data_IF_136598918326
#
_entry.id   IF_136598918326
#
_cell.length_a   1.000
_cell.length_b   1.000
_cell.length_c   1.000
_cell.angle_alpha   90.00
_cell.angle_beta   90.00
_cell.angle_gamma   90.00
#
_symmetry.space_group_name_H-M   'P 1'
#
loop_
_entity.id
_entity.type
_entity.pdbx_description
1 polymer ?
#
# COMPACT_ATOMS: atom_id res chain seq x y z
N UNK A 1 34.21 -0.80 -0.94
CA UNK A 1 34.04 -0.22 -2.52
C UNK A 1 32.66 -0.95 -2.36
N UNK A 2 32.37 -1.90 -2.92
CA UNK A 2 30.94 -2.78 -3.11
C UNK A 2 31.47 -4.11 -2.06
N UNK A 3 29.97 -4.26 -1.64
CA UNK A 3 30.05 -5.52 -0.41
C UNK A 3 29.82 -7.11 -1.47
N UNK A 4 28.58 -6.89 -2.52
CA UNK A 4 28.29 -8.12 -3.18
C UNK A 4 27.40 -7.68 -4.71
N UNK A 5 27.78 -8.13 -4.85
CA UNK A 5 26.95 -8.09 -6.77
C UNK A 5 26.17 -9.16 -7.26
N UNK A 6 24.98 -8.51 -7.94
CA UNK A 6 24.32 -9.94 -8.82
C UNK A 6 23.32 -9.37 -9.53
N UNK A 7 22.76 -10.55 -10.42
CA UNK A 7 21.53 -9.98 -11.38
C UNK A 7 20.27 -10.48 -11.60
N UNK A 8 19.23 -9.98 -11.79
CA UNK A 8 18.21 -10.53 -12.37
C UNK A 8 17.83 -10.33 -13.65
N UNK A 9 16.85 -10.59 -14.33
CA UNK A 9 16.18 -10.56 -15.88
C UNK A 9 15.21 -9.01 -15.58
N UNK A 10 14.66 -8.68 -14.14
CA UNK A 10 13.61 -7.89 -14.12
C UNK A 10 13.63 -7.57 -12.75
N UNK A 11 13.94 -6.46 -12.10
CA UNK A 11 13.28 -6.32 -10.44
C UNK A 11 12.32 -5.81 -10.89
N UNK A 12 11.39 -5.77 -9.41
CA UNK A 12 10.22 -5.37 -9.35
C UNK A 12 10.27 -3.94 -9.63
N UNK A 13 8.97 -3.83 -10.09
CA UNK A 13 8.88 -2.13 -9.70
C UNK A 13 9.54 -1.36 -10.82
N UNK A 14 9.95 -2.11 -11.58
CA UNK A 14 11.11 -1.46 -12.97
C UNK A 14 9.49 -1.33 -14.22
N UNK A 15 8.18 -1.69 -14.03
CA UNK A 15 7.78 -1.34 -14.95
C UNK A 15 7.68 -1.70 -16.91
N UNK A 16 8.12 -2.52 -16.73
CA UNK A 16 7.98 -3.77 -17.97
C UNK A 16 7.31 -4.74 -17.92
N UNK A 17 7.12 -5.48 -19.24
CA UNK A 17 6.02 -6.30 -18.48
C UNK A 17 6.11 -7.61 -17.63
N UNK A 18 5.74 -8.16 -16.25
CA UNK A 18 5.97 -9.37 -16.14
C UNK A 18 5.77 -10.34 -16.61
N UNK A 19 6.62 -11.17 -16.94
CA UNK A 19 7.01 -12.25 -17.94
C UNK A 19 5.69 -13.42 -17.00
N UNK A 20 5.08 -14.05 -17.58
CA UNK A 20 3.78 -15.05 -16.63
C UNK A 20 4.25 -16.37 -17.46
N UNK A 21 4.04 -17.27 -17.05
CA UNK A 21 3.87 -18.82 -17.80
C UNK A 21 3.69 -19.54 -17.28
N UNK A 22 2.86 -21.09 -17.81
CA UNK A 22 2.45 -22.09 -17.49
C UNK A 22 3.77 -22.78 -17.02
N UNK A 23 4.01 -23.62 -15.96
CA UNK A 23 4.72 -23.98 -15.07
C UNK A 23 3.71 -25.39 -14.40
N UNK A 24 4.90 -26.32 -15.18
CA UNK A 24 4.28 -27.77 -14.52
C UNK A 24 5.22 -28.60 -13.77
N UNK A 25 4.90 -29.36 -12.59
CA UNK A 25 5.55 -30.33 -11.60
C UNK A 25 5.05 -31.12 -12.14
N UNK A 26 6.23 -32.05 -12.01
CA UNK A 26 6.11 -33.70 -12.34
C UNK A 26 5.16 -34.25 -11.26
N UNK A 27 5.30 -33.49 -10.29
CA UNK A 27 4.12 -35.03 -9.25
C UNK A 27 2.87 -34.40 -9.25
N UNK A 28 2.24 -33.16 -10.10
CA UNK A 28 0.72 -32.53 -10.61
C UNK A 28 0.32 -33.70 -11.76
N UNK A 29 -0.84 -33.86 -11.58
CA UNK A 29 -1.73 -34.15 -12.97
C UNK A 29 -2.09 -33.17 -13.48
N UNK A 30 -2.05 -32.88 -14.47
CA UNK A 30 -2.68 -31.75 -15.57
C UNK A 30 -3.57 -32.43 -16.40
N UNK A 31 -4.97 -32.23 -16.56
CA UNK A 31 -5.95 -32.33 -17.28
C UNK A 31 -5.82 -32.24 -18.70
N UNK A 32 -5.76 -32.75 -20.24
CA UNK A 32 -5.65 -32.05 -21.03
C UNK A 32 -5.92 -30.76 -21.59
N UNK A 33 -6.68 -30.71 -20.65
CA UNK A 33 -7.62 -29.25 -21.43
C UNK A 33 -7.55 -28.21 -20.39
N UNK A 34 -6.63 -28.69 -19.69
CA UNK A 34 -6.24 -27.57 -18.27
C UNK A 34 -4.69 -27.08 -18.28
N UNK A 35 -4.53 -25.91 -18.76
CA UNK A 35 -3.10 -24.80 -19.17
C UNK A 35 -3.23 -24.71 -17.06
N UNK A 36 -1.94 -25.16 -16.22
CA UNK A 36 -2.20 -24.87 -15.09
C UNK A 36 -1.67 -23.02 -14.92
N UNK A 37 -2.29 -22.63 -13.98
CA UNK A 37 -1.96 -21.33 -13.60
C UNK A 37 -1.02 -20.38 -13.75
N UNK A 38 -1.02 -19.72 -14.78
CA UNK A 38 0.39 -18.77 -14.80
C UNK A 38 1.27 -18.13 -13.89
N UNK A 39 2.29 -18.19 -13.60
CA UNK A 39 3.36 -17.98 -12.56
C UNK A 39 4.74 -17.30 -13.43
N UNK A 40 4.82 -15.93 -12.34
CA UNK A 40 5.64 -15.61 -12.51
C UNK A 40 6.91 -15.93 -12.69
N UNK A 41 8.06 -15.76 -13.88
CA UNK A 41 9.32 -16.19 -13.57
C UNK A 41 10.48 -14.99 -13.55
N UNK A 42 11.86 -15.64 -13.11
CA UNK A 42 12.24 -14.24 -13.59
C UNK A 42 13.75 -15.13 -13.24
N UNK A 43 14.84 -14.60 -14.25
CA UNK A 43 16.33 -15.45 -14.22
C UNK A 43 17.07 -14.80 -13.22
N UNK A 44 18.08 -15.34 -12.58
CA UNK A 44 18.64 -14.51 -11.41
C UNK A 44 19.98 -15.47 -11.50
N UNK A 45 21.03 -14.19 -11.12
CA UNK A 45 22.34 -14.89 -10.88
C UNK A 45 22.27 -15.34 -9.58
N UNK A 46 23.29 -16.56 -9.17
CA UNK A 46 23.58 -16.53 -7.78
C UNK A 46 24.33 -15.08 -7.26
N UNK A 47 24.02 -15.19 -5.68
CA UNK A 47 24.07 -14.33 -4.60
C UNK A 47 23.49 -12.93 -5.04
N UNK A 48 22.16 -13.31 -6.02
CA UNK A 48 21.65 -11.65 -6.17
C UNK A 48 20.59 -11.77 -5.31
N UNK A 49 20.26 -12.88 -4.56
CA UNK A 49 19.17 -12.72 -3.25
C UNK A 49 19.38 -12.41 -1.99
N UNK A 50 20.74 -12.61 -2.02
CA UNK A 50 21.88 -12.10 -0.78
C UNK A 50 21.81 -10.89 -1.13
N UNK A 51 22.13 -9.99 -2.19
CA UNK A 51 22.47 -8.68 -2.57
C UNK A 51 21.50 -7.92 -2.23
N UNK A 52 19.84 -8.27 -3.04
CA UNK A 52 18.71 -8.09 -2.87
C UNK A 52 18.18 -7.75 -1.26
N UNK A 53 19.43 -8.53 -0.52
CA UNK A 53 18.85 -8.83 0.66
C UNK A 53 17.22 -9.53 1.02
N UNK A 54 16.90 -10.33 0.45
CA UNK A 54 15.69 -11.18 0.40
C UNK A 54 16.51 -12.79 0.95
N UNK A 55 15.48 -13.31 2.25
CA UNK A 55 16.17 -14.47 2.66
C UNK A 55 15.59 -15.72 1.83
N UNK A 56 16.35 -17.03 1.69
CA UNK A 56 16.20 -18.16 1.25
C UNK A 56 15.54 -18.62 2.61
N UNK A 57 14.17 -19.57 3.00
CA UNK A 57 13.29 -19.74 3.49
C UNK A 57 13.73 -21.07 3.85
N UNK A 58 13.77 -21.95 2.83
CA UNK A 58 14.65 -23.31 2.91
C UNK A 58 15.40 -23.50 1.75
N UNK A 59 16.21 -24.58 1.81
CA UNK A 59 17.40 -25.34 0.78
C UNK A 59 18.53 -24.12 0.55
N UNK A 60 18.64 -23.98 -0.32
CA UNK A 60 20.38 -23.24 -0.56
C UNK A 60 20.40 -22.56 -1.69
N UNK A 61 21.01 -21.17 -1.90
CA UNK A 61 20.84 -20.57 -3.37
C UNK A 61 21.93 -20.78 -4.53
N UNK A 62 22.00 -20.94 -5.51
CA UNK A 62 22.32 -21.20 -6.52
C UNK A 62 24.15 -20.79 -6.81
N UNK A 63 24.55 -21.41 -6.97
CA UNK A 63 26.40 -21.25 -7.08
C UNK A 63 26.71 -21.25 -8.31
N UNK A 64 27.73 -20.21 -9.00
CA UNK A 64 28.34 -20.51 -10.75
C UNK A 64 28.61 -21.57 -11.35
N UNK A 65 29.14 -22.28 -10.30
CA UNK A 65 29.19 -24.11 -10.90
C UNK A 65 28.39 -24.49 -11.79
N UNK A 66 27.33 -24.75 -10.77
CA UNK A 66 25.89 -25.00 -11.50
C UNK A 66 25.55 -23.97 -12.36
N UNK A 67 25.41 -22.87 -12.90
CA UNK A 67 25.29 -21.80 -13.76
C UNK A 67 25.90 -22.56 -15.06
N UNK A 68 26.98 -22.83 -14.78
CA UNK A 68 28.20 -22.45 -16.16
C UNK A 68 28.25 -24.14 -15.96
N UNK A 69 27.64 -25.08 -15.51
CA UNK A 69 27.62 -26.32 -15.04
C UNK A 69 26.25 -26.74 -16.32
N UNK A 70 25.03 -25.60 -16.12
CA UNK A 70 24.14 -26.01 -16.83
C UNK A 70 23.52 -27.02 -16.41
N UNK A 71 23.38 -26.97 -14.64
CA UNK A 71 22.54 -28.17 -13.99
C UNK A 71 21.01 -27.81 -14.36
N UNK A 72 20.02 -28.69 -14.31
CA UNK A 72 18.68 -28.47 -14.33
C UNK A 72 18.96 -28.24 -12.60
N UNK A 73 17.95 -26.80 -12.27
CA UNK A 73 17.79 -26.57 -11.07
C UNK A 73 17.47 -25.27 -11.00
N UNK A 74 16.29 -25.11 -10.00
CA UNK A 74 15.56 -23.85 -9.68
C UNK A 74 15.35 -23.59 -8.27
N UNK A 75 14.66 -22.44 -8.32
CA UNK A 75 14.19 -22.12 -6.63
C UNK A 75 12.41 -21.50 -7.09
N UNK A 76 12.34 -21.54 -6.17
CA UNK A 76 10.38 -20.87 -5.99
C UNK A 76 10.53 -19.66 -5.35
N UNK A 77 9.39 -19.57 -4.91
CA UNK A 77 8.75 -18.21 -3.74
C UNK A 77 8.30 -19.42 -2.93
N UNK A 78 8.00 -18.54 -1.91
CA UNK A 78 7.53 -19.06 -0.47
C UNK A 78 6.04 -19.69 -0.55
N UNK A 79 5.21 -18.42 -1.23
CA UNK A 79 3.65 -18.71 -1.20
C UNK A 79 3.76 -20.13 -2.45
N UNK A 80 4.29 -19.87 -3.35
CA UNK A 80 4.62 -21.42 -4.46
C UNK A 80 4.42 -22.29 -3.90
N UNK A 81 5.60 -22.66 -3.41
CA UNK A 81 5.74 -23.60 -2.33
C UNK A 81 4.57 -24.34 -1.62
N UNK A 82 3.71 -23.06 -0.70
CA UNK A 82 2.98 -23.26 -0.38
C UNK A 82 1.88 -24.08 -0.69
N UNK A 83 1.41 -22.83 -2.20
CA UNK A 83 0.40 -23.69 -2.61
C UNK A 83 0.32 -24.66 -3.23
N UNK A 84 1.72 -24.84 -3.80
CA UNK A 84 1.96 -26.35 -4.12
C UNK A 84 2.00 -27.70 -3.64
N UNK A 85 3.22 -27.44 -2.34
CA UNK A 85 2.99 -28.49 -1.73
C UNK A 85 3.15 -28.72 0.24
N UNK A 86 1.95 -27.36 0.37
CA UNK A 86 1.94 -27.31 1.29
C UNK A 86 3.04 -26.33 2.76
N UNK A 87 3.80 -26.39 2.36
CA UNK A 87 4.73 -26.07 3.68
C UNK A 87 6.32 -26.04 2.18
N UNK A 88 7.19 -24.54 2.92
CA UNK A 88 7.87 -24.28 1.82
C UNK A 88 9.44 -25.45 1.91
N UNK A 89 9.66 -26.33 3.02
CA UNK A 89 10.34 -27.25 2.92
C UNK A 89 10.15 -28.65 2.08
N UNK A 90 8.63 -28.90 1.92
CA UNK A 90 8.39 -29.82 1.20
C UNK A 90 8.71 -29.53 -0.64
N UNK A 91 8.97 -28.62 -0.53
CA UNK A 91 9.77 -28.23 -2.18
C UNK A 91 10.64 -28.38 -2.99
N UNK A 92 11.44 -28.76 -1.33
CA UNK A 92 12.68 -28.96 -1.93
C UNK A 92 13.09 -30.45 -2.44
N UNK A 93 13.73 -31.06 -3.91
CA UNK A 93 13.87 -31.43 -4.31
C UNK A 93 12.78 -32.03 -5.42
N UNK A 94 11.44 -31.16 -5.34
CA UNK A 94 10.77 -31.30 -6.27
C UNK A 94 10.86 -30.86 -7.89
N UNK A 95 10.29 -31.18 -8.76
CA UNK A 95 11.08 -30.98 -9.84
C UNK A 95 9.72 -30.17 -11.03
N UNK A 96 9.84 -28.75 -11.68
CA UNK A 96 9.31 -28.21 -12.42
C UNK A 96 9.83 -27.88 -13.62
N UNK A 97 8.91 -27.86 -14.92
CA UNK A 97 9.43 -27.16 -16.20
C UNK A 97 8.23 -26.15 -16.67
N UNK A 98 8.76 -25.41 -17.48
CA UNK A 98 8.25 -24.30 -18.31
C UNK A 98 7.60 -25.04 -19.53
N UNK A 99 8.70 -25.29 -20.92
CA UNK A 99 8.27 -26.17 -21.59
C UNK A 99 8.25 -27.73 -21.50
N UNK A 100 7.53 -28.44 -22.80
CA UNK A 100 7.84 -29.98 -22.89
C UNK A 100 9.20 -29.95 -23.35
N UNK A 101 9.60 -29.51 -23.90
CA UNK A 101 11.03 -29.59 -24.37
C UNK A 101 12.31 -29.63 -23.51
N UNK A 102 11.68 -28.45 -22.51
CA UNK A 102 12.68 -28.28 -21.41
C UNK A 102 12.87 -29.01 -20.25
N UNK A 103 14.16 -29.89 -20.02
CA UNK A 103 14.61 -30.88 -18.61
C UNK A 103 14.03 -30.39 -17.49
N UNK A 104 13.75 -31.43 -15.99
CA UNK A 104 13.21 -31.01 -15.18
C UNK A 104 14.58 -30.50 -14.88
N UNK A 105 13.21 -29.48 -13.70
CA UNK A 105 14.60 -28.85 -13.56
C UNK A 105 14.24 -29.02 -11.11
N UNK A 106 15.33 -29.36 -10.51
CA UNK A 106 15.23 -29.44 -9.56
C UNK A 106 15.23 -27.95 -8.29
N UNK A 107 14.11 -28.33 -7.76
CA UNK A 107 13.56 -27.15 -6.84
C UNK A 107 14.79 -27.12 -5.19
N UNK A 108 15.64 -26.43 -5.23
CA UNK A 108 17.03 -26.68 -4.82
C UNK A 108 16.34 -25.49 -3.31
N UNK A 109 15.78 -24.35 -3.74
CA UNK A 109 15.78 -23.46 -2.61
C UNK A 109 14.25 -22.23 -2.98
N UNK A 110 13.78 -22.21 -1.51
CA UNK A 110 12.57 -21.62 -1.23
C UNK A 110 12.78 -19.52 -0.63
N UNK A 111 12.62 -19.42 -1.39
CA UNK A 111 12.81 -17.67 -1.57
C UNK A 111 11.81 -16.93 -1.10
N UNK A 112 12.25 -16.15 0.39
CA UNK A 112 10.82 -15.26 0.90
C UNK A 112 9.88 -14.65 -0.30
N UNK A 113 8.93 -14.53 -0.15
CA UNK A 113 7.76 -13.70 -1.12
C UNK A 113 8.08 -12.17 -1.63
N UNK A 114 8.54 -12.00 -2.45
CA UNK A 114 9.34 -10.49 -3.34
C UNK A 114 8.08 -9.79 -4.15
N UNK A 115 7.02 -9.11 -3.43
CA UNK A 115 6.33 -8.24 -3.78
C UNK A 115 6.60 -7.32 -4.97
N UNK A 116 5.93 -7.95 -6.35
CA UNK A 116 6.52 -7.22 -8.00
C UNK A 116 5.54 -5.81 -8.14
N UNK A 117 4.63 -5.78 -7.59
CA UNK A 117 3.83 -4.55 -8.26
C UNK A 117 3.27 -3.25 -6.94
N UNK A 118 4.63 -3.38 -5.89
CA UNK A 118 4.03 -2.57 -4.50
C UNK A 118 3.67 -3.08 -3.59
N UNK A 119 3.44 -2.13 -2.44
CA UNK A 119 3.25 -2.77 -1.11
C UNK A 119 1.93 -3.30 -1.05
N UNK A 120 0.76 -2.68 -1.94
CA UNK A 120 -0.27 -2.67 -1.85
C UNK A 120 -1.12 -4.37 -2.24
N UNK A 121 -0.08 -4.87 -2.99
CA UNK A 121 -0.44 -6.03 -3.89
C UNK A 121 0.23 -7.37 -3.31
N UNK A 122 -0.80 -8.37 -3.55
CA UNK A 122 -0.46 -9.78 -3.09
C UNK A 122 1.28 -9.97 -3.87
N UNK A 123 2.27 -10.69 -3.45
CA UNK A 123 3.53 -11.37 -3.89
C UNK A 123 2.62 -12.23 -4.59
N UNK A 124 3.20 -12.33 -5.95
CA UNK A 124 2.70 -13.31 -6.86
C UNK A 124 3.69 -14.97 -6.78
N UNK A 125 3.16 -15.91 -6.96
CA UNK A 125 3.82 -17.23 -6.94
C UNK A 125 5.12 -17.01 -7.91
N UNK A 126 6.12 -17.18 -7.56
CA UNK A 126 7.28 -16.78 -8.42
C UNK A 126 8.04 -17.87 -9.02
N UNK A 127 8.37 -18.18 -9.75
CA UNK A 127 9.54 -18.84 -10.28
C UNK A 127 11.25 -18.27 -10.64
N UNK A 128 12.12 -18.73 -10.07
CA UNK A 128 13.48 -18.32 -10.08
C UNK A 128 14.71 -19.45 -10.81
N UNK A 129 14.54 -19.09 -12.11
CA UNK A 129 15.59 -19.75 -13.12
C UNK A 129 16.87 -19.11 -12.87
N UNK A 130 17.99 -19.91 -13.57
CA UNK A 130 18.96 -19.83 -13.36
C UNK A 130 19.44 -18.98 -14.57
N UNK A 131 20.48 -17.39 -14.51
CA UNK A 131 20.71 -16.33 -15.70
C UNK A 131 21.49 -17.65 -16.98
N UNK A 132 21.30 -18.87 -16.73
CA UNK A 132 22.37 -19.63 -18.02
C UNK A 132 21.44 -20.95 -18.21
N UNK A 133 20.93 -21.19 -19.24
CA UNK A 133 20.33 -23.00 -19.27
C UNK A 133 20.15 -23.50 -20.36
N UNK A 134 20.36 -24.79 -20.79
CA UNK A 134 19.87 -25.24 -21.96
C UNK A 134 18.87 -25.97 -22.20
N UNK A 135 18.56 -26.11 -23.39
CA UNK A 135 17.57 -27.54 -23.62
C UNK A 135 16.09 -26.55 -23.94
N UNK A 136 15.97 -25.28 -23.20
CA UNK A 136 14.66 -24.69 -23.05
C UNK A 136 13.40 -24.67 -24.33
N UNK A 137 14.08 -24.69 -25.48
CA UNK A 137 13.02 -24.92 -26.73
C UNK A 137 13.94 -25.96 -27.37
N UNK A 138 14.45 -26.63 -27.43
CA UNK A 138 15.02 -27.87 -28.21
C UNK A 138 16.57 -28.27 -27.48
N UNK A 139 17.00 -29.62 -28.50
CA UNK A 139 18.15 -29.88 -28.06
C UNK A 139 19.18 -28.83 -28.25
N UNK A 140 20.50 -28.80 -27.58
CA UNK A 140 21.50 -27.93 -28.18
C UNK A 140 21.48 -26.53 -27.92
N UNK A 141 20.01 -26.01 -27.72
CA UNK A 141 19.79 -24.52 -27.43
C UNK A 141 20.63 -23.96 -26.04
N UNK A 142 21.59 -23.24 -26.50
CA UNK A 142 21.95 -22.06 -24.91
C UNK A 142 21.09 -21.39 -25.36
N UNK A 143 20.45 -20.77 -23.83
CA UNK A 143 20.11 -19.46 -23.73
C UNK A 143 20.35 -19.30 -22.51
N UNK A 144 21.03 -17.74 -22.95
CA UNK A 144 21.22 -16.92 -21.92
C UNK A 144 20.66 -15.52 -21.84
N UNK A 145 20.11 -15.36 -20.55
CA UNK A 145 19.17 -13.87 -20.48
C UNK A 145 19.91 -12.57 -21.24
N UNK A 146 18.69 -11.59 -21.99
CA UNK A 146 19.72 -10.64 -22.78
C UNK A 146 19.47 -9.44 -21.74
N UNK A 147 18.35 -8.94 -21.34
CA UNK A 147 18.26 -8.11 -20.58
C UNK A 147 18.27 -8.45 -19.39
N UNK A 148 19.23 -7.93 -18.01
CA UNK A 148 19.88 -7.80 -17.25
C UNK A 148 19.56 -6.48 -15.84
N UNK A 149 19.32 -6.67 -14.87
CA UNK A 149 19.20 -5.40 -14.10
C UNK A 149 20.17 -5.75 -12.58
N UNK A 150 21.70 -4.80 -12.89
CA UNK A 150 22.67 -5.70 -11.67
C UNK A 150 21.93 -5.07 -10.61
N UNK A 151 22.06 -5.46 -9.39
CA UNK A 151 21.85 -5.38 -8.02
C UNK A 151 23.75 -4.96 -7.50
N UNK A 152 23.63 -3.82 -6.84
CA UNK A 152 25.16 -3.69 -5.92
C UNK A 152 24.95 -3.19 -4.70
N UNK A 153 25.12 -4.12 -3.71
CA UNK A 153 25.45 -3.47 -1.99
C UNK A 153 26.53 -2.87 -2.15
N UNK A 154 26.26 -1.56 -1.36
CA UNK A 154 27.04 -0.70 -1.23
C UNK A 154 26.62 0.86 -0.24
N UNK A 155 27.73 0.52 1.09
CA UNK A 155 27.71 1.68 1.69
C UNK A 155 27.52 3.48 0.97
N UNK A 156 28.12 3.30 -0.33
CA UNK A 156 27.82 4.42 -1.00
C UNK A 156 27.72 4.28 -2.19
N UNK A 157 26.46 4.11 -1.95
CA UNK A 157 24.85 3.90 -3.06
C UNK A 157 24.22 5.50 -3.22
N UNK A 158 23.96 5.81 -4.20
CA UNK A 158 23.37 6.79 -4.14
C UNK A 158 24.28 7.98 -4.76
N UNK A 159 25.75 7.96 -4.45
CA UNK A 159 26.51 8.76 -4.50
C UNK A 159 26.78 8.97 -6.31
N UNK A 160 27.41 10.33 -6.58
CA UNK A 160 27.63 10.46 -7.68
C UNK A 160 28.85 10.02 -8.44
N UNK A 161 29.95 10.07 -7.45
CA UNK A 161 31.51 9.09 -7.48
C UNK A 161 30.79 8.03 -7.91
N UNK A 162 30.54 7.36 -6.98
CA UNK A 162 30.09 5.92 -7.09
C UNK A 162 29.67 5.37 -8.15
N UNK A 163 28.49 6.10 -9.42
CA UNK A 163 27.62 5.75 -9.86
C UNK A 163 28.68 5.83 -11.45
N UNK A 164 29.66 6.84 -11.15
CA UNK A 164 30.93 6.92 -12.28
C UNK A 164 31.56 5.97 -11.98
N UNK A 165 32.20 5.46 -11.43
CA UNK A 165 32.75 4.15 -11.00
C UNK A 165 32.62 2.67 -11.32
N UNK A 166 30.86 2.48 -11.00
CA UNK A 166 30.20 1.95 -11.88
C UNK A 166 30.36 1.62 -13.08
N UNK A 167 29.56 3.10 -14.18
CA UNK A 167 30.32 3.35 -15.15
C UNK A 167 30.92 3.10 -15.73
N UNK A 168 32.33 3.43 -15.31
CA UNK A 168 33.53 2.96 -16.00
C UNK A 168 33.70 1.47 -15.82
N UNK A 169 33.29 1.36 -15.08
CA UNK A 169 33.28 -0.62 -14.72
C UNK A 169 32.86 -1.57 -16.06
N UNK A 170 31.70 -0.63 -16.27
CA UNK A 170 30.42 -1.20 -17.19
C UNK A 170 31.81 -0.63 -18.56
N UNK A 171 32.00 0.32 -18.84
CA UNK A 171 32.90 0.76 -20.31
C UNK A 171 33.87 -0.22 -20.39
N UNK A 172 34.53 -0.40 -19.38
CA UNK A 172 35.91 -1.06 -19.27
C UNK A 172 35.64 -2.77 -20.03
N UNK A 173 34.57 -3.59 -19.92
CA UNK A 173 33.86 -4.23 -20.40
C UNK A 173 33.41 -3.94 -21.80
N UNK A 174 32.61 -3.20 -22.49
CA UNK A 174 31.72 -2.82 -23.03
C UNK A 174 31.57 -1.46 -23.40
N UNK A 175 32.25 -0.20 -23.76
CA UNK A 175 32.01 1.19 -23.83
C UNK A 175 30.86 1.40 -24.26
N UNK A 176 29.95 0.21 -25.19
CA UNK A 176 28.79 0.53 -26.13
C UNK A 176 27.64 0.73 -25.60
N UNK A 177 27.92 0.00 -24.21
CA UNK A 177 26.54 -0.18 -23.27
C UNK A 177 25.72 0.66 -22.77
N UNK A 178 25.02 1.22 -22.71
CA UNK A 178 24.13 2.16 -22.10
C UNK A 178 23.97 1.80 -20.34
N UNK A 179 24.43 2.70 -19.56
CA UNK A 179 23.42 2.67 -17.94
C UNK A 179 22.15 2.87 -18.24
N UNK A 180 21.16 2.23 -18.43
CA UNK A 180 19.69 2.83 -18.37
C UNK A 180 19.00 2.24 -16.71
N UNK A 181 18.01 3.66 -16.61
CA UNK A 181 17.15 3.46 -15.30
C UNK A 181 17.95 3.13 -14.04
N UNK A 182 19.09 3.83 -13.93
CA UNK A 182 20.10 3.39 -12.89
C UNK A 182 19.42 4.30 -11.28
N UNK A 183 18.96 4.09 -10.34
CA UNK A 183 18.30 4.21 -8.90
C UNK A 183 18.99 3.68 -7.89
N UNK A 184 18.32 3.99 -6.81
CA UNK A 184 18.73 3.59 -5.23
C UNK A 184 17.61 2.70 -5.08
N UNK A 185 18.02 1.60 -4.32
CA UNK A 185 16.49 0.83 -3.52
C UNK A 185 15.29 1.36 -2.92
N UNK A 186 16.05 2.94 -2.51
CA UNK A 186 15.41 3.94 -2.02
C UNK A 186 14.09 4.75 -2.85
N UNK A 187 14.56 4.99 -3.84
CA UNK A 187 13.55 5.60 -5.08
C UNK A 187 12.64 5.07 -5.11
N UNK A 188 13.39 3.05 -5.28
CA UNK A 188 12.49 2.12 -5.99
C UNK A 188 11.23 2.18 -4.91
N UNK A 189 11.40 1.94 -3.48
CA UNK A 189 10.46 2.24 -2.56
C UNK A 189 9.55 3.48 -2.18
N UNK A 190 9.91 4.72 -2.68
CA UNK A 190 9.36 5.89 -2.41
C UNK A 190 8.36 5.56 -3.57
N UNK A 191 8.96 5.68 -4.89
CA UNK A 191 8.02 5.17 -5.94
C UNK A 191 6.92 4.29 -5.67
N UNK A 192 6.99 3.26 -5.26
CA UNK A 192 6.04 2.57 -5.07
C UNK A 192 5.15 3.11 -3.79
N UNK A 193 5.46 3.92 -2.92
CA UNK A 193 4.37 4.20 -1.91
C UNK A 193 3.72 5.60 -2.85
N UNK A 194 4.61 6.51 -3.48
CA UNK A 194 3.92 7.90 -3.99
C UNK A 194 2.75 7.43 -4.85
N UNK A 195 2.50 5.85 -5.48
CA UNK A 195 0.99 5.80 -6.07
C UNK A 195 -0.49 6.03 -5.35
N UNK A 196 0.19 5.34 -4.16
CA UNK A 196 -0.87 5.13 -2.84
C UNK A 196 -1.23 6.91 -2.26
N UNK A 197 -0.26 7.50 -1.98
CA UNK A 197 0.17 8.35 -1.36
C UNK A 197 -0.95 9.75 -1.99
N UNK A 198 -0.96 9.25 -3.60
CA UNK A 198 -1.79 11.07 -4.21
C UNK A 198 -3.35 10.99 -3.88
N UNK A 199 -3.74 9.67 -4.35
CA UNK A 199 -5.11 9.15 -4.13
C UNK A 199 -5.72 9.52 -2.53
N UNK A 200 -5.15 9.20 -1.46
CA UNK A 200 -4.77 9.28 -0.48
C UNK A 200 -4.74 10.53 -0.16
N UNK A 201 -3.92 11.15 -0.35
CA UNK A 201 -4.35 13.27 -0.10
C UNK A 201 -5.48 13.53 -1.09
N UNK A 202 -5.90 13.47 -2.52
CA UNK A 202 -7.10 13.55 -2.57
C UNK A 202 -8.28 13.44 -1.86
N UNK A 203 -8.03 11.91 -1.65
CA UNK A 203 -9.37 11.93 -0.55
C UNK A 203 -9.31 12.50 0.93
N UNK A 204 -8.07 12.75 1.32
CA UNK A 204 -7.93 12.85 2.47
C UNK A 204 -8.67 15.23 2.32
N UNK A 205 -8.13 15.32 1.03
CA UNK A 205 -8.51 17.12 0.70
C UNK A 205 -10.41 16.95 1.01
N UNK A 206 -10.73 16.39 -0.35
CA UNK A 206 -12.01 15.85 0.09
C UNK A 206 -13.17 15.56 1.00
N UNK A 207 -12.47 14.42 1.94
CA UNK A 207 -13.38 14.24 3.44
C UNK A 207 -12.65 15.98 3.96
N UNK A 208 -11.47 16.28 4.29
CA UNK A 208 -11.92 17.68 4.90
C UNK A 208 -12.84 18.85 4.38
N UNK A 209 -13.03 18.81 3.26
CA UNK A 209 -13.82 19.78 2.27
C UNK A 209 -15.24 18.71 2.83
N UNK A 210 -16.06 17.69 2.98
CA UNK A 210 -17.13 17.60 3.51
C UNK A 210 -17.40 18.01 4.99
N UNK A 211 -16.29 17.73 5.88
CA UNK A 211 -15.91 18.16 7.09
C UNK A 211 -16.14 19.40 7.58
N UNK A 212 -15.55 20.52 6.58
CA UNK A 212 -15.45 21.72 7.27
C UNK A 212 -17.50 22.18 6.01
N UNK A 213 -17.97 21.39 5.16
CA UNK A 213 -19.69 21.84 4.92
C UNK A 213 -20.36 21.49 6.01
N UNK A 214 -19.99 20.04 6.55
CA UNK A 214 -20.75 19.92 7.56
C UNK A 214 -21.01 20.72 9.09
N UNK A 215 -19.70 21.29 9.74
CA UNK A 215 -19.81 22.58 10.30
C UNK A 215 -20.09 24.10 9.71
N UNK A 216 -20.08 24.15 9.16
CA UNK A 216 -21.06 25.53 8.34
C UNK A 216 -22.87 24.75 8.60
N UNK A 217 -22.93 23.56 8.03
CA UNK A 217 -24.20 23.43 7.96
C UNK A 217 -24.96 23.25 9.43
N UNK A 218 -24.23 22.47 10.23
CA UNK A 218 -24.77 22.72 12.03
C UNK A 218 -24.52 24.02 12.24
N UNK A 219 -23.68 24.95 12.61
CA UNK A 219 -23.17 26.40 12.32
C UNK A 219 -24.51 26.97 12.22
N UNK A 220 -25.10 26.93 10.92
CA UNK A 220 -26.25 27.45 10.10
C UNK A 220 -27.73 26.97 10.87
N UNK A 221 -27.80 25.62 10.88
CA UNK A 221 -28.94 25.49 11.54
C UNK A 221 -29.36 25.41 12.95
N UNK A 222 -28.22 25.62 13.64
CA UNK A 222 -28.11 26.23 15.49
C UNK A 222 -28.22 27.21 15.23
N UNK A 223 -27.78 27.95 14.97
CA UNK A 223 -27.76 29.58 14.66
C UNK A 223 -29.13 30.17 14.53
N UNK A 224 -29.69 29.56 13.33
CA UNK A 224 -30.95 29.55 12.83
C UNK A 224 -31.84 29.63 13.83
N UNK A 225 -31.62 28.36 14.67
CA UNK A 225 -32.74 27.47 15.91
C UNK A 225 -32.88 29.32 16.78
N UNK A 226 -31.43 29.39 17.42
CA UNK A 226 -31.12 30.11 18.67
C UNK A 226 -31.69 31.47 18.29
N UNK A 227 -31.56 32.01 16.79
CA UNK A 227 -32.28 33.47 16.52
C UNK A 227 -33.51 33.68 16.39
N UNK A 228 -34.26 31.86 15.70
CA UNK A 228 -35.81 32.23 16.36
C UNK A 228 -36.32 32.25 17.76
N UNK A 229 -35.47 32.22 18.47
CA UNK A 229 -35.71 31.63 19.69
C UNK A 229 -35.86 33.47 20.54
N UNK A 230 -35.15 33.74 20.07
CA UNK A 230 -34.83 35.61 20.44
C UNK A 230 -35.68 36.21 21.36
N UNK A 231 -37.17 36.00 20.72
CA UNK A 231 -38.01 36.09 21.15
C UNK A 231 -38.72 35.84 23.08
N UNK A 232 -38.17 34.76 22.89
CA UNK A 232 -38.90 34.39 24.65
C UNK A 232 -37.91 34.43 25.37
N UNK A 233 -35.94 34.42 24.71
CA UNK A 233 -35.08 35.37 25.55
C UNK A 233 -36.09 36.50 25.87
N UNK A 234 -35.90 37.35 25.07
CA UNK A 234 -36.36 38.92 25.95
C UNK A 234 -36.94 39.10 26.73
N UNK A 235 -38.29 38.36 26.53
CA UNK A 235 -39.60 38.24 27.00
C UNK A 235 -39.23 37.99 28.56
N UNK A 236 -38.45 36.41 28.66
CA UNK A 236 -37.97 35.82 30.03
C UNK A 236 -37.01 36.53 30.95
N UNK A 237 -35.96 37.29 29.85
CA UNK A 237 -35.08 38.33 30.68
C UNK A 237 -35.97 39.73 31.19
N UNK A 238 -36.56 40.36 30.53
CA UNK A 238 -37.74 40.96 31.43
C UNK A 238 -38.41 40.69 32.29
N UNK A 239 -38.93 39.27 32.55
CA UNK A 239 -39.76 39.01 33.64
C UNK A 239 -38.24 38.16 34.62
N UNK A 240 -37.21 38.70 34.90
CA UNK A 240 -36.04 38.81 35.71
C UNK A 240 -35.36 37.18 35.30
N UNK A 241 -35.51 36.02 34.46
CA UNK A 241 -34.69 35.23 34.32
C UNK A 241 -33.14 35.19 34.18
N UNK A 242 -32.48 34.37 35.27
CA UNK A 242 -31.19 34.53 35.39
C UNK A 242 -30.48 34.33 33.82
N UNK A 243 -29.72 34.70 33.25
CA UNK A 243 -29.34 34.96 31.68
C UNK A 243 -28.31 33.65 32.01
N UNK A 244 -27.41 33.23 32.99
CA UNK A 244 -27.04 31.92 33.09
C UNK A 244 -27.56 30.45 32.69
N UNK A 245 -28.40 30.93 33.36
CA UNK A 245 -29.62 29.70 33.55
C UNK A 245 -30.39 29.36 32.01
N UNK A 246 -30.47 30.76 30.99
CA UNK A 246 -30.98 30.34 29.78
C UNK A 246 -29.76 29.81 28.87
N UNK A 247 -28.42 30.75 28.80
CA UNK A 247 -27.37 29.87 28.08
C UNK A 247 -27.18 28.43 28.49
N UNK A 248 -27.35 28.05 29.92
CA UNK A 248 -26.84 26.74 29.87
C UNK A 248 -28.32 25.74 29.06
N UNK A 249 -29.48 25.89 29.31
CA UNK A 249 -30.58 25.44 28.78
C UNK A 249 -30.22 25.48 27.07
N UNK A 250 -29.77 26.49 26.37
CA UNK A 250 -29.81 26.58 24.95
C UNK A 250 -28.47 25.77 24.35
N UNK A 251 -27.08 25.82 25.51
CA UNK A 251 -26.05 24.59 25.33
C UNK A 251 -26.39 23.31 25.49
N UNK A 252 -26.98 23.03 26.35
CA UNK A 252 -27.15 21.58 26.52
C UNK A 252 -28.66 20.76 25.58
N UNK A 253 -29.37 22.29 25.12
CA UNK A 253 -29.90 21.60 24.03
C UNK A 253 -29.43 21.23 22.81
N UNK A 254 -28.40 21.99 22.29
CA UNK A 254 -27.73 22.19 21.39
C UNK A 254 -26.83 20.99 21.20
N UNK A 255 -25.81 20.81 22.54
CA UNK A 255 -24.89 19.59 22.50
C UNK A 255 -25.89 18.60 22.83
N UNK A 256 -26.90 17.91 22.93
CA UNK A 256 -28.01 17.11 22.84
C UNK A 256 -27.89 16.55 21.28
N UNK A 257 -28.15 17.23 20.54
CA UNK A 257 -28.53 17.42 19.25
C UNK A 257 -27.60 17.31 18.47
N UNK A 258 -26.17 17.60 18.87
CA UNK A 258 -24.76 17.34 18.06
C UNK A 258 -24.36 16.22 18.41
N UNK A 259 -24.69 15.43 19.80
CA UNK A 259 -24.40 14.39 20.46
C UNK A 259 -24.98 12.96 19.55
N UNK A 260 -25.97 13.31 19.52
CA UNK A 260 -26.94 12.72 18.63
C UNK A 260 -26.50 12.38 17.37
N UNK A 261 -25.99 13.27 16.28
CA UNK A 261 -25.76 13.03 15.19
C UNK A 261 -24.58 12.85 15.07
N UNK A 262 -23.44 12.86 16.13
CA UNK A 262 -22.30 12.18 16.00
C UNK A 262 -22.09 10.91 16.45
N UNK A 263 -23.60 10.66 17.31
CA UNK A 263 -23.40 8.78 17.28
C UNK A 263 -23.71 8.14 16.41
N UNK A 264 -25.10 8.33 15.54
CA UNK A 264 -25.52 8.07 14.66
C UNK A 264 -24.43 8.25 13.21
N UNK A 265 -23.60 9.38 12.71
CA UNK A 265 -22.56 9.36 11.95
C UNK A 265 -21.33 8.42 12.71
N UNK A 266 -20.83 8.31 13.55
CA UNK A 266 -19.79 7.32 14.06
C UNK A 266 -20.69 5.91 13.36
N UNK A 267 -22.01 5.46 13.81
CA UNK A 267 -22.68 4.27 13.72
C UNK A 267 -22.18 3.99 11.88
N UNK A 268 -23.04 5.28 11.62
CA UNK A 268 -23.05 5.12 9.81
C UNK A 268 -21.57 4.79 9.13
N UNK A 269 -20.69 5.67 9.87
CA UNK A 269 -19.46 5.61 9.28
C UNK A 269 -18.34 4.13 9.54
N UNK A 270 -18.61 3.83 10.49
CA UNK A 270 -18.32 2.46 11.15
C UNK A 270 -18.60 1.34 10.06
N UNK A 271 -20.47 0.85 10.02
CA UNK A 271 -20.93 0.31 8.82
C UNK A 271 -20.30 0.15 7.45
N UNK A 272 -20.16 1.66 6.98
CA UNK A 272 -19.33 1.94 5.59
C UNK A 272 -18.24 0.99 5.56
N UNK A 273 -17.06 1.38 6.60
CA UNK A 273 -15.71 0.92 6.56
C UNK A 273 -15.77 -0.36 6.71
N UNK A 274 -16.91 -1.31 7.44
CA UNK A 274 -16.76 -2.78 7.41
C UNK A 274 -17.52 -3.54 6.19
N UNK A 275 -18.21 -2.21 5.43
CA UNK A 275 -18.47 -2.94 3.95
C UNK A 275 -17.33 -2.78 2.94
N UNK A 276 -16.57 -1.71 3.24
CA UNK A 276 -15.29 -1.43 2.46
C UNK A 276 -14.32 -2.41 2.63
N UNK A 277 -14.32 -2.81 4.27
CA UNK A 277 -13.07 -3.46 4.29
C UNK A 277 -13.38 -5.28 4.05
N UNK A 278 -15.07 -5.29 3.24
CA UNK A 278 -14.96 -7.10 3.09
C UNK A 278 -14.74 -7.00 1.21
N UNK A 279 -14.67 -5.16 0.84
CA UNK A 279 -14.54 -5.52 -0.81
C UNK A 279 -13.15 -5.08 -0.88
N UNK A 280 -12.12 -4.61 -0.39
CA UNK A 280 -10.98 -4.67 -0.21
C UNK A 280 -10.37 -5.51 0.51
N UNK A 281 -9.07 -5.87 0.01
CA UNK A 281 -8.31 -6.76 0.79
C UNK A 281 -7.06 -6.12 1.53
N UNK A 282 -6.74 -6.11 2.64
CA UNK A 282 -5.62 -5.76 3.43
C UNK A 282 -6.01 -4.00 3.81
N UNK A 283 -6.87 -3.79 3.87
CA UNK A 283 -7.04 -2.41 4.63
C UNK A 283 -7.49 -2.47 6.10
N UNK A 284 -6.71 -1.97 7.17
CA UNK A 284 -6.89 -2.48 8.48
C UNK A 284 -8.50 -1.40 8.72
N UNK A 285 -9.56 -1.80 9.09
CA UNK A 285 -11.12 -1.59 9.23
C UNK A 285 -10.89 0.02 10.74
N UNK A 286 -9.99 0.45 11.20
CA UNK A 286 -10.28 1.30 11.84
C UNK A 286 -9.14 2.15 12.15
N UNK A 287 -9.10 3.53 11.82
CA UNK A 287 -8.01 4.61 13.11
C UNK A 287 -9.02 5.16 13.94
N UNK A 288 -9.05 4.37 15.05
CA UNK A 288 -9.76 4.70 16.43
C UNK A 288 -9.25 6.80 16.49
N UNK A 289 -8.07 6.87 16.26
CA UNK A 289 -7.51 8.40 16.74
C UNK A 289 -8.41 9.37 15.51
N UNK A 290 -8.42 9.10 14.07
CA UNK A 290 -9.32 9.68 13.14
C UNK A 290 -10.87 10.33 13.62
N UNK A 291 -11.87 8.94 14.61
CA UNK A 291 -12.72 8.72 14.51
C UNK A 291 -13.03 9.56 15.93
N UNK A 292 -12.14 9.38 16.94
CA UNK A 292 -11.98 10.33 18.54
C UNK A 292 -11.65 11.89 17.81
N UNK A 293 -10.93 12.03 17.04
CA UNK A 293 -10.71 13.47 16.44
C UNK A 293 -12.00 14.29 16.05
N UNK A 294 -12.56 13.72 14.90
CA UNK A 294 -13.75 13.92 14.42
C UNK A 294 -14.79 14.16 15.05
N UNK A 295 -15.45 13.44 15.80
CA UNK A 295 -16.35 13.29 16.74
C UNK A 295 -16.36 14.72 17.97
N UNK A 296 -14.69 14.54 18.67
CA UNK A 296 -14.64 15.85 19.42
C UNK A 296 -14.87 17.29 18.57
N UNK A 297 -13.82 17.68 17.59
CA UNK A 297 -13.74 18.67 16.69
C UNK A 297 -15.39 19.58 15.98
N UNK A 298 -16.54 18.15 15.97
CA UNK A 298 -17.82 18.59 15.89
C UNK A 298 -18.54 18.81 16.88
N UNK A 299 -18.37 18.39 18.28
CA UNK A 299 -18.34 18.99 19.37
C UNK A 299 -18.37 20.14 19.64
N UNK A 300 -17.07 20.34 19.33
CA UNK A 300 -16.26 21.74 20.12
C UNK A 300 -17.22 22.82 18.78
N UNK A 301 -17.28 22.69 17.39
CA UNK A 301 -17.97 23.37 16.78
C UNK A 301 -19.68 23.64 16.42
N UNK A 302 -20.16 22.64 17.45
CA UNK A 302 -21.63 22.57 17.67
C UNK A 302 -21.27 23.62 18.86
N UNK A 303 -20.80 23.36 19.86
CA UNK A 303 -20.73 24.43 21.28
C UNK A 303 -19.98 25.82 20.40
N UNK A 304 -20.03 26.10 19.99
CA UNK A 304 -18.95 27.73 19.95
C UNK A 304 -20.37 27.88 18.97
N UNK A 305 -20.91 27.26 17.95
CA UNK A 305 -22.63 27.64 17.27
C UNK A 305 -23.55 27.74 18.20
N UNK A 306 -23.64 26.96 19.24
CA UNK A 306 -24.61 27.68 20.04
C UNK A 306 -23.85 28.54 21.06
N UNK A 307 -23.04 28.94 21.54
CA UNK A 307 -22.45 29.81 22.40
C UNK A 307 -22.19 31.39 21.37
N UNK A 308 -22.19 31.60 20.70
CA UNK A 308 -22.16 32.87 20.19
C UNK A 308 -23.24 33.64 19.87
N UNK A 309 -24.47 32.58 19.17
CA UNK A 309 -26.06 33.47 18.68
C UNK A 309 -26.15 33.50 19.97
N UNK A 310 -26.07 32.61 21.17
CA UNK A 310 -26.99 33.09 22.43
C UNK A 310 -26.45 34.10 23.27
N UNK A 311 -24.81 34.16 23.52
CA UNK A 311 -24.55 35.33 23.90
C UNK A 311 -24.66 36.83 23.12
N UNK A 312 -25.19 36.95 22.07
CA UNK A 312 -25.61 37.92 20.65
C UNK A 312 -26.82 38.11 21.74
N UNK A 313 -27.76 37.07 21.89
CA UNK A 313 -29.40 37.55 21.80
C UNK A 313 -29.52 38.11 23.40
N UNK A 314 -28.23 37.35 24.28
CA UNK A 314 -28.41 38.06 25.74
C UNK A 314 -28.08 39.16 26.13
N UNK A 315 -26.90 39.81 25.06
CA UNK A 315 -26.56 41.39 25.24
C UNK A 315 -27.16 42.28 24.20
N UNK A 316 -28.73 41.87 23.71
CA UNK A 316 -29.09 42.98 23.47
C UNK A 316 -30.36 43.45 24.49
N UNK A 317 -30.06 45.04 24.41
CA UNK A 317 -30.85 45.69 25.47
C UNK A 317 -32.38 45.35 25.44
N UNK A 318 -33.00 45.14 26.36
CA UNK A 318 -34.85 44.62 26.60
C UNK A 318 -35.72 45.77 26.20
N UNK A 319 -34.77 47.04 26.05
CA UNK A 319 -36.16 47.96 25.32
C UNK A 319 -35.40 48.24 23.99
N UNK A 320 -34.75 47.61 23.00
CA UNK A 320 -34.08 47.83 21.70
C UNK A 320 -34.89 47.05 21.25
N UNK A 321 -35.33 45.61 21.91
CA UNK A 321 -36.06 44.24 21.46
C UNK A 321 -37.65 44.66 21.06
N UNK A 322 -38.43 45.69 21.82
CA UNK A 322 -39.42 45.87 21.66
C UNK A 322 -40.19 47.30 20.82
N UNK A 323 -38.62 47.65 20.22
CA UNK A 323 -38.98 48.98 19.51
C UNK A 323 -38.58 48.73 17.67
N UNK A 324 -38.49 47.44 17.34
CA UNK A 324 -38.64 47.21 16.10
C UNK A 324 -40.22 46.36 15.81
N UNK A 325 -40.65 47.36 15.36
CA UNK A 325 -42.35 47.32 14.36
C UNK A 325 -41.87 47.13 12.86
#
# INVERSE_FOLDING_TARGET
>A
GVRSAGFISKMPMEGFDAPWDAIYARDKVYSDDAIPPLRLFKHVSPDFFRTAGTRIVAGRGLTWTEVYGLRPVVMVSENLAREMWGTPSAAIGKQLREFPAMPWHEVIGVIEDVRENGVQDKAPETVYWPSLMSDLYGPGDLNAVRTVTFVLRSERAGSRRFLNEVHQAVWSVNSTLPLASVRTMQEVFDKSVTRTSFTLVMLGIAGAMALVLGMIGIYGVISYTVSQRRREFGIRLALGAHPGKMMNMVLRQGVKMALVGVVIGLGGAFALTRLMTSLLFGVPASDPATFVAVAFLLVLVALLACYWPARRAMKVDPMVALRYE
#
